data_IF_240317165828
#
_entry.id   IF_240317165828
#
_cell.length_a   1.000
_cell.length_b   1.000
_cell.length_c   1.000
_cell.angle_alpha   90.00
_cell.angle_beta   90.00
_cell.angle_gamma   90.00
#
_symmetry.space_group_name_H-M   'P 1'
#
loop_
_entity.id
_entity.type
_entity.pdbx_description
1 polymer ?
#
# COMPACT_ATOMS: atom_id res chain seq x y z
N UNK A 1 20.56 -16.40 -5.37
CA UNK A 1 19.75 -16.31 -5.93
C UNK A 1 18.67 -16.65 -4.92
N UNK A 2 18.13 -18.01 -4.87
CA UNK A 2 17.36 -18.74 -4.27
C UNK A 2 17.03 -18.15 -2.60
N UNK A 3 17.83 -17.13 -2.27
CA UNK A 3 17.77 -16.61 -0.69
C UNK A 3 17.37 -15.24 -0.71
N UNK A 4 17.08 -14.65 -1.72
CA UNK A 4 16.51 -13.35 -2.41
C UNK A 4 14.98 -12.98 -2.24
N UNK A 5 14.77 -13.91 -3.02
CA UNK A 5 13.43 -14.23 -3.44
C UNK A 5 12.40 -14.54 -2.62
N UNK A 6 12.76 -15.74 -1.56
CA UNK A 6 11.96 -15.44 -0.10
C UNK A 6 11.59 -14.21 0.33
N UNK A 7 12.80 -13.27 0.68
CA UNK A 7 11.87 -11.86 1.58
C UNK A 7 11.54 -11.32 0.73
N UNK A 8 11.73 -10.51 -0.69
CA UNK A 8 10.99 -10.11 -1.84
C UNK A 8 9.40 -10.55 -1.76
N UNK A 9 9.32 -12.00 -1.71
CA UNK A 9 7.66 -12.41 -2.36
C UNK A 9 6.57 -11.77 -1.23
N UNK A 10 6.79 -11.41 -0.55
CA UNK A 10 6.00 -10.65 0.76
C UNK A 10 5.43 -9.44 0.99
N UNK A 11 5.60 -8.10 -0.66
CA UNK A 11 5.38 -7.46 -0.85
C UNK A 11 3.43 -7.49 -1.11
N UNK A 12 2.91 -8.30 -1.40
CA UNK A 12 1.78 -8.20 -1.11
C UNK A 12 1.13 -8.87 -0.19
N UNK A 13 0.55 -8.82 0.72
CA UNK A 13 -0.65 -8.94 1.67
C UNK A 13 -1.91 -9.40 1.85
N UNK A 14 -2.38 -10.02 1.64
CA UNK A 14 -3.66 -10.76 1.98
C UNK A 14 -4.08 -10.46 3.02
N UNK A 15 -5.73 -9.88 2.91
CA UNK A 15 -6.41 -9.75 4.23
C UNK A 15 -6.31 -10.22 5.57
N UNK A 16 -6.23 -11.63 5.32
CA UNK A 16 -6.24 -12.86 5.84
C UNK A 16 -4.39 -12.98 7.07
N UNK A 17 -4.04 -12.46 6.78
CA UNK A 17 -2.21 -11.73 6.81
C UNK A 17 -2.35 -10.86 8.11
N UNK A 18 -3.20 -9.64 7.85
CA UNK A 18 -3.59 -8.65 8.32
C UNK A 18 -4.28 -8.75 10.36
N UNK A 19 -4.96 -9.68 9.89
CA UNK A 19 -5.67 -10.33 10.43
C UNK A 19 -4.75 -11.16 11.29
N UNK A 20 -3.88 -11.97 11.05
CA UNK A 20 -3.06 -12.71 11.34
C UNK A 20 -1.83 -11.72 12.43
N UNK A 21 -1.52 -10.52 11.68
CA UNK A 21 -0.57 -10.03 12.76
C UNK A 21 -1.32 -9.22 14.22
N UNK A 22 -3.04 -9.09 13.84
CA UNK A 22 -3.57 -9.06 15.12
C UNK A 22 -3.77 -9.93 16.75
N UNK A 23 -2.68 -11.42 15.89
CA UNK A 23 -3.03 -12.46 16.33
C UNK A 23 -1.93 -13.02 16.47
N UNK A 24 -0.53 -12.25 16.23
CA UNK A 24 0.48 -12.68 16.81
C UNK A 24 1.14 -11.63 18.24
N UNK A 25 0.10 -11.65 18.81
CA UNK A 25 0.53 -11.43 20.31
C UNK A 25 1.63 -10.29 20.64
N UNK A 26 0.84 -8.91 20.59
CA UNK A 26 1.59 -7.64 20.81
C UNK A 26 2.92 -6.94 20.94
N UNK A 27 3.11 -8.12 19.84
CA UNK A 27 4.37 -7.15 19.28
C UNK A 27 4.15 -6.22 18.01
N UNK A 28 3.25 -6.24 17.08
CA UNK A 28 3.29 -5.73 16.10
C UNK A 28 1.53 -4.97 16.62
N UNK A 29 1.64 -3.69 16.84
CA UNK A 29 0.29 -2.63 17.19
C UNK A 29 -0.19 -2.06 15.82
N UNK A 30 -0.59 -2.34 15.19
CA UNK A 30 -0.99 -1.49 13.70
C UNK A 30 -1.88 -0.63 14.05
N UNK A 31 -2.52 0.45 13.18
CA UNK A 31 -2.98 1.61 13.65
C UNK A 31 -3.57 1.80 11.85
N UNK A 32 -4.72 1.83 11.64
CA UNK A 32 -5.66 1.71 10.49
C UNK A 32 -5.62 2.95 10.03
N UNK A 33 -5.09 4.29 9.01
CA UNK A 33 -5.35 5.41 9.03
C UNK A 33 -6.83 5.11 7.79
N UNK A 34 -7.86 5.91 8.22
CA UNK A 34 -8.98 5.67 6.59
C UNK A 34 -8.27 7.10 6.15
N UNK A 35 -8.18 6.95 4.76
CA UNK A 35 -7.60 7.58 3.52
C UNK A 35 -8.82 8.04 2.73
N UNK A 36 -10.01 8.64 3.65
CA UNK A 36 -11.17 9.22 2.88
C UNK A 36 -11.08 10.74 3.09
N UNK A 37 -11.67 11.63 2.16
CA UNK A 37 -12.20 12.88 2.91
C UNK A 37 -13.19 12.80 2.43
N UNK A 38 -14.49 13.93 2.38
CA UNK A 38 -15.54 14.47 2.10
C UNK A 38 -15.68 15.66 1.16
N UNK A 39 -16.20 15.03 0.21
CA UNK A 39 -15.84 15.01 -1.03
C UNK A 39 -17.00 16.23 -1.65
N UNK A 40 -17.85 16.11 -1.28
CA UNK A 40 -18.39 17.74 -0.83
C UNK A 40 -17.44 19.25 -0.63
N UNK A 41 -16.77 18.68 0.38
CA UNK A 41 -15.69 20.07 0.52
C UNK A 41 -14.52 20.44 -0.53
N UNK A 42 -14.69 19.25 -1.23
CA UNK A 42 -13.47 19.46 -2.90
C UNK A 42 -12.18 19.44 -1.89
N UNK A 43 -11.11 20.34 -2.76
CA UNK A 43 -9.41 20.06 -2.21
C UNK A 43 -9.43 20.57 -1.32
N UNK A 44 -9.99 21.46 -0.42
CA UNK A 44 -9.76 22.05 0.33
C UNK A 44 -10.00 20.66 1.97
N UNK A 45 -10.85 20.23 1.80
CA UNK A 45 -11.32 19.21 2.37
C UNK A 45 -10.28 17.88 2.29
N UNK A 46 -10.11 17.50 1.30
CA UNK A 46 -8.71 16.64 1.26
C UNK A 46 -7.39 17.23 1.50
N UNK A 47 -7.05 18.16 1.65
CA UNK A 47 -5.69 18.92 2.12
C UNK A 47 -6.34 18.88 4.15
N UNK A 48 -7.35 19.72 4.21
CA UNK A 48 -7.26 19.46 5.78
C UNK A 48 -7.18 18.29 6.50
N UNK A 49 -8.00 16.94 5.74
CA UNK A 49 -7.81 15.88 6.16
C UNK A 49 -6.51 14.68 5.92
N UNK A 50 -4.98 15.61 5.24
CA UNK A 50 -4.44 15.15 4.66
C UNK A 50 -3.69 15.28 6.40
N UNK A 51 -3.92 16.75 6.82
CA UNK A 51 -3.21 17.44 8.28
C UNK A 51 -3.90 16.57 9.33
N UNK A 52 -5.07 16.17 9.29
CA UNK A 52 -5.54 15.32 10.42
C UNK A 52 -5.00 13.96 10.43
N UNK A 53 -4.84 13.33 9.31
CA UNK A 53 -4.11 12.10 9.13
C UNK A 53 -2.42 12.50 10.00
N UNK A 54 -1.95 13.29 9.69
CA UNK A 54 -0.71 13.35 9.80
C UNK A 54 -0.83 13.57 11.58
N UNK A 55 -1.89 13.72 12.44
CA UNK A 55 -1.69 14.03 13.54
C UNK A 55 -2.41 12.96 14.43
N UNK A 56 -3.24 12.36 13.66
CA UNK A 56 -3.64 11.12 14.14
C UNK A 56 -2.28 9.85 13.99
N UNK A 57 -1.51 9.73 13.27
CA UNK A 57 -0.13 8.71 12.79
C UNK A 57 0.64 9.16 14.21
N UNK A 58 1.42 10.91 14.18
CA UNK A 58 1.63 11.09 15.26
C UNK A 58 1.38 10.77 16.45
N UNK A 59 0.05 10.66 17.10
CA UNK A 59 -0.33 10.39 18.49
C UNK A 59 -0.39 8.56 18.83
N UNK A 60 -0.56 8.15 17.19
CA UNK A 60 -0.36 6.86 16.94
C UNK A 60 0.85 6.02 17.25
N UNK A 61 2.00 6.87 16.89
CA UNK A 61 3.33 6.38 16.80
C UNK A 61 3.80 6.92 18.47
N UNK A 62 3.29 7.77 19.04
CA UNK A 62 3.75 7.95 20.85
C UNK A 62 2.79 7.05 21.65
N UNK A 63 2.05 6.15 21.03
CA UNK A 63 0.70 5.47 21.55
C UNK A 63 1.39 3.48 21.52
N UNK A 64 2.97 3.70 20.76
CA UNK A 64 3.63 2.56 20.28
C UNK A 64 3.30 1.97 18.94
N UNK A 65 2.40 2.65 18.12
CA UNK A 65 2.21 1.62 16.64
C UNK A 65 3.86 1.64 16.31
N UNK A 66 3.63 0.86 15.68
CA UNK A 66 5.00 0.08 14.99
C UNK A 66 4.49 -0.15 13.74
N UNK A 67 2.88 -0.31 13.13
CA UNK A 67 3.00 -0.58 11.84
C UNK A 67 1.44 0.33 11.27
N UNK A 68 1.68 0.72 10.25
CA UNK A 68 0.58 1.90 9.71
C UNK A 68 -0.09 0.67 8.40
N UNK A 69 -1.39 1.01 8.45
CA UNK A 69 -1.84 0.53 7.48
C UNK A 69 -3.34 1.74 6.78
N UNK A 70 -2.70 1.80 5.67
CA UNK A 70 -3.09 3.21 5.03
C UNK A 70 -4.34 2.46 3.50
N UNK A 71 -5.67 2.52 4.34
CA UNK A 71 -6.88 2.32 3.52
C UNK A 71 -7.85 3.01 3.11
N UNK A 72 -8.04 3.05 1.82
CA UNK A 72 -9.50 3.23 1.26
C UNK A 72 -10.91 2.78 1.51
N UNK A 73 -10.55 1.63 2.02
CA UNK A 73 -12.30 0.98 2.45
C UNK A 73 -12.73 1.85 3.01
N UNK A 74 -14.25 1.36 2.82
CA UNK A 74 -15.13 2.07 2.99
C UNK A 74 -15.35 3.63 2.15
N UNK A 75 -14.81 3.69 0.90
CA UNK A 75 -15.28 4.68 0.13
C UNK A 75 -16.64 4.77 -0.41
N UNK A 76 -17.62 5.76 -0.52
CA UNK A 76 -18.82 6.40 -0.64
C UNK A 76 -19.03 7.37 -1.78
N UNK A 77 -20.21 7.65 -2.36
CA UNK A 77 -20.12 8.58 -2.74
C UNK A 77 -20.06 10.30 -1.88
N UNK A 78 -20.31 10.36 -0.67
CA UNK A 78 -20.34 11.41 0.58
C UNK A 78 -18.49 11.37 0.80
N UNK A 79 -17.85 9.83 0.97
CA UNK A 79 -16.53 10.40 1.49
C UNK A 79 -15.27 9.36 0.60
N UNK A 80 -14.81 10.33 -0.58
CA UNK A 80 -13.97 9.73 -1.25
C UNK A 80 -12.58 9.25 -1.04
N UNK A 81 -11.93 8.35 -2.53
CA UNK A 81 -10.70 8.41 -1.67
C UNK A 81 -9.66 9.19 -1.75
N UNK A 82 -8.45 9.18 -1.30
CA UNK A 82 -7.36 9.94 -1.31
C UNK A 82 -6.74 9.16 -1.91
N UNK A 83 -6.00 9.15 -3.08
CA UNK A 83 -5.24 8.63 -3.79
C UNK A 83 -4.12 8.20 -3.36
N UNK A 84 -3.95 7.00 -3.40
CA UNK A 84 -3.41 5.87 -2.75
C UNK A 84 -1.70 6.38 -3.20
N UNK A 85 -1.23 6.66 -4.36
CA UNK A 85 -0.07 7.32 -4.10
C UNK A 85 0.46 8.48 -3.73
N UNK A 86 -0.78 9.45 -3.85
CA UNK A 86 -0.40 10.89 -2.89
C UNK A 86 -0.75 10.87 -1.23
N UNK A 87 -1.55 9.79 -0.70
CA UNK A 87 -1.56 9.72 0.66
C UNK A 87 -0.42 8.88 1.04
N UNK A 88 0.43 7.68 -0.06
CA UNK A 88 1.97 7.53 0.54
C UNK A 88 2.61 8.25 0.88
N UNK A 89 2.86 9.30 -0.39
CA UNK A 89 4.00 9.86 -0.25
C UNK A 89 3.84 10.63 0.24
N UNK A 90 2.46 11.57 0.89
CA UNK A 90 2.16 12.70 1.66
C UNK A 90 3.30 12.13 2.80
N UNK A 91 2.33 10.71 3.67
CA UNK A 91 2.42 9.91 5.11
C UNK A 91 4.04 10.13 4.74
N UNK A 92 5.10 9.62 4.23
CA UNK A 92 6.22 9.17 4.14
C UNK A 92 6.73 10.59 3.79
N UNK A 93 6.58 11.50 3.44
CA UNK A 93 7.76 12.61 3.66
C UNK A 93 7.33 13.39 5.31
N UNK A 94 5.82 13.06 5.47
CA UNK A 94 5.74 13.62 7.03
C UNK A 94 6.34 12.68 7.99
N UNK A 95 6.89 11.42 7.80
CA UNK A 95 7.53 11.17 8.74
C UNK A 95 9.15 10.76 8.84
N UNK A 96 9.14 11.44 7.60
CA UNK A 96 9.97 11.52 7.23
C UNK A 96 11.15 13.37 7.98
N UNK A 97 10.10 14.04 7.64
CA UNK A 97 10.29 15.51 8.63
C UNK A 97 10.20 15.15 10.40
N UNK A 98 9.13 14.02 10.32
CA UNK A 98 9.17 14.24 12.00
C UNK A 98 10.31 12.97 12.68
N UNK A 99 11.23 12.64 11.61
CA UNK A 99 12.15 11.78 11.92
C UNK A 99 11.98 9.80 12.78
N UNK A 100 10.77 10.30 12.40
CA UNK A 100 9.84 8.79 12.69
C UNK A 100 9.67 7.96 12.08
N UNK A 101 10.18 7.93 10.23
CA UNK A 101 10.16 6.95 9.75
C UNK A 101 10.74 5.40 9.70
N UNK A 102 11.77 5.31 10.93
CA UNK A 102 11.96 4.06 10.56
C UNK A 102 11.89 3.10 12.31
N UNK A 103 10.85 3.88 12.89
CA UNK A 103 9.89 3.43 13.67
C UNK A 103 8.99 3.00 13.44
N UNK A 104 8.05 3.05 11.70
CA UNK A 104 6.80 2.34 11.73
C UNK A 104 7.16 2.12 10.31
N UNK A 105 6.11 0.57 10.32
CA UNK A 105 6.43 -0.31 9.09
C UNK A 105 4.74 0.74 8.18
N UNK A 106 4.73 1.10 7.09
CA UNK A 106 3.74 1.31 6.10
C UNK A 106 3.34 0.35 5.34
N UNK A 107 2.13 -0.04 5.33
CA UNK A 107 1.34 -0.60 4.15
C UNK A 107 -0.10 -0.05 3.67
N UNK A 108 -0.21 -0.37 2.28
CA UNK A 108 -0.94 0.48 1.28
C UNK A 108 -2.08 -0.66 1.18
N UNK A 109 -3.41 -0.59 1.61
CA UNK A 109 -4.23 -0.99 1.12
C UNK A 109 -5.59 -0.48 0.29
N UNK A 110 -5.58 -0.50 -1.02
CA UNK A 110 -5.91 0.52 -2.03
C UNK A 110 -6.63 -0.12 -3.19
N UNK A 111 -7.57 0.09 -3.27
CA UNK A 111 -8.73 -0.17 -4.94
C UNK A 111 -8.64 0.34 -5.69
N UNK A 112 -7.35 1.67 -6.31
CA UNK A 112 -6.98 2.27 -7.05
C UNK A 112 -6.06 1.56 -7.77
N UNK A 113 -5.01 -0.33 -7.15
CA UNK A 113 -3.96 -0.08 -7.40
C UNK A 113 -5.00 -1.41 -8.31
N UNK A 114 -4.16 -1.71 -9.57
CA UNK A 114 -4.65 -2.56 -10.57
C UNK A 114 -4.09 -3.33 -11.45
N UNK A 115 -2.31 -2.82 -11.19
CA UNK A 115 -1.63 -3.03 -12.13
C UNK A 115 -0.59 -3.02 -11.53
N UNK A 116 0.79 -3.69 -12.41
CA UNK A 116 2.43 -3.64 -11.84
C UNK A 116 3.07 -2.04 -11.26
N UNK A 117 2.33 -1.30 -12.15
CA UNK A 117 3.39 0.29 -12.25
C UNK A 117 2.46 0.36 -11.20
N UNK A 118 1.48 0.20 -10.35
CA UNK A 118 0.84 0.74 -9.21
C UNK A 118 1.66 0.77 -8.34
N UNK A 119 1.73 -0.68 -7.53
CA UNK A 119 2.39 -1.64 -6.75
C UNK A 119 3.69 -0.78 -6.92
N UNK A 120 4.71 -0.82 -8.13
CA UNK A 120 5.99 -0.37 -8.25
C UNK A 120 6.28 1.26 -7.60
N UNK A 121 5.11 1.86 -8.24
CA UNK A 121 5.36 3.48 -7.59
C UNK A 121 5.23 3.24 -5.85
N UNK A 122 4.03 2.78 -5.33
CA UNK A 122 3.59 2.96 -4.21
C UNK A 122 5.38 2.53 -3.27
N UNK A 123 5.44 1.01 -3.47
CA UNK A 123 6.90 0.73 -3.49
C UNK A 123 8.10 1.62 -3.25
N UNK A 124 8.21 2.15 -4.40
CA UNK A 124 9.07 3.32 -4.78
C UNK A 124 9.05 4.57 -3.51
N UNK A 125 7.62 5.08 -3.34
CA UNK A 125 7.22 6.08 -2.63
C UNK A 125 7.12 5.39 -1.04
N UNK A 126 7.73 4.48 -0.52
CA UNK A 126 8.01 3.88 0.67
C UNK A 126 6.91 3.10 1.07
N UNK A 127 5.97 2.09 0.66
CA UNK A 127 5.28 1.45 0.84
C UNK A 127 6.14 0.14 1.60
N UNK A 128 5.89 -0.44 2.76
CA UNK A 128 6.59 -1.53 2.67
C UNK A 128 5.87 -3.21 2.30
N UNK A 129 4.18 -2.96 1.96
CA UNK A 129 3.83 -4.03 1.30
C UNK A 129 2.64 -3.11 0.92
N UNK A 130 1.68 -3.39 -0.27
CA UNK A 130 0.74 -3.51 -0.65
C UNK A 130 -0.13 -4.42 -1.24
N UNK A 131 -1.42 -4.22 -0.27
CA UNK A 131 -2.50 -4.73 -0.63
C UNK A 131 -3.78 -4.25 -1.53
N UNK A 132 -3.90 -4.84 -2.87
CA UNK A 132 -4.38 -4.52 -3.65
C UNK A 132 -5.89 -5.11 -3.95
N UNK A 133 -6.72 -4.94 -2.76
CA UNK A 133 -8.03 -5.70 -2.32
C UNK A 133 -8.67 -5.51 -3.07
N UNK A 134 -9.67 -4.90 -4.09
CA UNK A 134 -10.10 -4.71 -5.16
C UNK A 134 -9.76 -5.36 -6.60
N UNK A 135 -8.58 -5.51 -6.79
CA UNK A 135 -7.91 -6.40 -7.85
C UNK A 135 -8.27 -8.16 -7.26
N UNK A 136 -7.61 -8.37 -5.83
CA UNK A 136 -7.82 -9.73 -5.35
C UNK A 136 -9.84 -10.29 -5.59
N UNK A 137 -10.25 -9.47 -5.05
CA UNK A 137 -12.35 -9.88 -5.16
C UNK A 137 -12.63 -9.55 -6.65
N UNK A 138 -12.03 -8.38 -7.39
CA UNK A 138 -12.65 -8.83 -8.89
C UNK A 138 -12.02 -10.38 -10.07
N UNK A 139 -10.50 -10.30 -9.14
CA UNK A 139 -10.21 -11.68 -9.52
C UNK A 139 -10.61 -13.23 -9.30
N UNK A 140 -11.13 -13.22 -7.93
CA UNK A 140 -11.93 -13.53 -7.15
C UNK A 140 -13.33 -14.31 -7.82
N UNK A 141 -13.88 -12.75 -8.46
CA UNK A 141 -15.82 -13.06 -8.77
C UNK A 141 -15.40 -13.51 -9.93
N UNK A 142 -14.30 -13.40 -10.68
CA UNK A 142 -14.41 -13.74 -12.39
C UNK A 142 -13.86 -15.42 -12.39
N UNK A 143 -13.28 -15.83 -11.25
CA UNK A 143 -12.87 -17.00 -11.17
C UNK A 143 -14.53 -17.94 -11.03
N UNK A 144 -15.43 -17.68 -9.90
CA UNK A 144 -16.38 -18.03 -9.25
C UNK A 144 -17.57 -17.63 -10.71
N UNK A 145 -17.38 -17.12 -11.45
CA UNK A 145 -18.49 -16.73 -12.61
C UNK A 145 -18.27 -17.50 -14.03
N UNK A 146 -16.77 -18.40 -13.31
CA UNK A 146 -16.44 -19.45 -14.54
C UNK A 146 -15.62 -18.95 -15.77
N UNK A 147 -15.63 -17.13 -15.96
CA UNK A 147 -14.16 -16.67 -16.75
C UNK A 147 -12.95 -17.00 -16.83
N UNK A 148 -12.33 -17.69 -15.36
CA UNK A 148 -11.11 -17.92 -15.38
C UNK A 148 -11.19 -19.56 -15.10
N UNK A 149 -10.74 -20.55 -16.11
CA UNK A 149 -10.42 -22.10 -15.63
C UNK A 149 -9.53 -22.40 -14.32
N UNK A 150 -9.43 -21.45 -13.70
CA UNK A 150 -8.74 -21.57 -12.14
C UNK A 150 -9.40 -21.49 -11.35
N UNK A 151 -9.09 -22.22 -10.17
CA UNK A 151 -9.94 -21.63 -8.89
C UNK A 151 -9.48 -20.31 -8.08
N UNK A 152 -10.82 -19.72 -7.51
CA UNK A 152 -10.05 -18.27 -6.90
C UNK A 152 -9.00 -18.24 -6.22
N UNK A 153 -8.73 -19.18 -5.43
CA UNK A 153 -7.34 -19.04 -4.69
C UNK A 153 -6.05 -19.26 -5.66
N UNK A 154 -6.19 -19.89 -6.80
CA UNK A 154 -5.54 -20.27 -7.66
C UNK A 154 -5.19 -18.56 -8.47
N UNK A 155 -6.11 -18.21 -9.15
CA UNK A 155 -6.18 -16.90 -8.92
C UNK A 155 -5.66 -16.16 -8.23
N UNK A 156 -5.62 -15.66 -7.20
CA UNK A 156 -5.32 -14.54 -6.64
C UNK A 156 -3.88 -14.88 -6.56
N UNK A 157 -2.96 -16.28 -6.12
CA UNK A 157 -1.81 -15.94 -5.78
C UNK A 157 -1.00 -16.36 -7.86
N UNK A 158 -1.77 -16.37 -8.85
CA UNK A 158 -1.30 -16.25 -9.84
C UNK A 158 -1.23 -14.50 -10.23
N UNK A 159 -1.81 -13.42 -9.72
CA UNK A 159 -1.85 -12.40 -9.95
C UNK A 159 -1.04 -11.72 -8.89
N UNK A 160 -1.00 -12.44 -7.70
CA UNK A 160 0.55 -12.28 -6.53
C UNK A 160 1.56 -12.22 -7.40
N UNK A 161 1.43 -13.57 -7.95
CA UNK A 161 2.70 -13.98 -8.75
C UNK A 161 3.06 -13.22 -9.87
N UNK A 162 2.41 -12.36 -10.68
CA UNK A 162 2.29 -11.37 -11.63
C UNK A 162 2.72 -9.79 -10.99
N UNK A 163 2.43 -9.85 -10.53
CA UNK A 163 2.61 -8.31 -9.67
C UNK A 163 3.97 -8.75 -9.37
N UNK A 164 4.48 -9.30 -8.40
CA UNK A 164 5.38 -9.31 -7.72
C UNK A 164 6.98 -9.49 -8.32
N UNK A 165 6.64 -10.54 -9.93
CA UNK A 165 7.65 -10.62 -10.68
C UNK A 165 7.97 -9.14 -11.75
N UNK A 166 6.55 -8.55 -12.00
CA UNK A 166 6.84 -7.61 -12.37
C UNK A 166 7.32 -6.16 -12.01
N UNK A 167 7.10 -6.03 -10.59
CA UNK A 167 8.05 -5.32 -9.74
C UNK A 167 9.59 -5.44 -9.79
N UNK A 168 10.25 -6.73 -9.58
CA UNK A 168 11.31 -7.08 -10.22
C UNK A 168 12.02 -6.47 -11.15
N UNK A 169 11.02 -7.01 -12.28
CA UNK A 169 11.23 -6.97 -14.16
C UNK A 169 11.86 -4.99 -13.73
N UNK A 170 10.76 -4.56 -13.46
CA UNK A 170 11.44 -2.58 -13.16
C UNK A 170 12.45 -2.75 -12.30
N UNK A 171 12.47 -2.89 -11.18
CA UNK A 171 13.60 -2.42 -10.36
C UNK A 171 14.95 -2.91 -11.12
N UNK A 172 14.75 -4.27 -11.87
CA UNK A 172 15.55 -4.89 -13.23
C UNK A 172 16.60 -4.11 -13.93
N UNK A 173 15.24 -3.01 -14.81
CA UNK A 173 15.37 -2.64 -15.50
C UNK A 173 16.34 -0.82 -14.63
N UNK A 174 15.64 -0.73 -13.52
CA UNK A 174 16.77 0.83 -13.33
C UNK A 174 18.11 0.10 -12.78
N UNK A 175 18.07 -0.85 -12.75
CA UNK A 175 19.50 -1.35 -12.22
C UNK A 175 19.48 -1.42 -10.71
N UNK A 176 18.70 -1.54 -10.08
CA UNK A 176 18.27 -1.77 -8.62
C UNK A 176 17.92 -2.96 -8.41
N UNK A 177 18.74 -3.28 -7.33
CA UNK A 177 18.97 -5.09 -6.71
C UNK A 177 18.06 -5.17 -5.30
N UNK A 178 17.95 -4.20 -4.72
CA UNK A 178 17.54 -4.24 -2.93
C UNK A 178 16.45 -3.44 -3.27
N UNK A 179 15.16 -4.02 -2.47
CA UNK A 179 13.97 -3.24 -2.22
C UNK A 179 14.15 -1.95 -1.25
N UNK A 180 15.32 -2.20 -0.30
CA UNK A 180 15.57 -0.95 0.73
C UNK A 180 16.22 0.27 -0.45
N UNK A 181 17.12 -0.06 -1.53
CA UNK A 181 17.56 0.56 -2.16
C UNK A 181 16.60 1.35 -3.06
N UNK A 182 15.26 0.62 -3.41
CA UNK A 182 14.32 0.86 -4.30
C UNK A 182 13.52 1.87 -3.71
N UNK A 183 13.48 1.81 -2.39
CA UNK A 183 12.29 2.73 -1.57
C UNK A 183 12.94 4.08 -1.39
N UNK A 184 12.21 5.32 -1.93
CA UNK A 184 13.02 6.59 -1.71
C UNK A 184 14.11 7.01 -2.82
N UNK A 185 14.61 6.42 -3.60
CA UNK A 185 15.45 6.71 -4.31
C UNK A 185 14.87 7.19 -5.90
N UNK A 186 14.08 8.18 -5.72
CA UNK A 186 13.50 9.08 -6.77
C UNK A 186 13.55 8.60 -7.76
N UNK A 187 13.60 7.46 -8.71
CA UNK A 187 13.37 6.92 -9.66
C UNK A 187 12.04 7.16 -10.72
N UNK A 188 11.19 7.97 -9.71
CA UNK A 188 10.12 8.46 -10.70
C UNK A 188 9.90 9.86 -10.32
N UNK A 189 8.94 10.39 -11.37
CA UNK A 189 8.64 11.94 -11.51
C UNK A 189 6.84 11.92 -11.78
N UNK A 190 6.62 13.07 -11.29
CA UNK A 190 4.78 13.55 -11.77
C UNK A 190 5.32 14.03 -12.82
N UNK A 191 4.87 13.95 -13.79
CA UNK A 191 4.48 14.58 -15.13
C UNK A 191 3.27 15.32 -15.03
N UNK A 192 3.17 16.47 -15.41
CA UNK A 192 2.02 16.90 -16.11
C UNK A 192 0.87 17.52 -14.74
N UNK A 193 1.46 17.59 -14.03
CA UNK A 193 0.97 18.42 -12.71
C UNK A 193 1.35 20.07 -12.57
N UNK A 194 0.09 20.71 -12.79
CA UNK A 194 0.05 22.37 -12.90
C UNK A 194 0.05 22.87 -11.43
#
# INVERSE_FOLDING_TARGET
LHRVDRRQRQMCIRDRRLDRAKILGGYYKPFIVKGLYQVAGGGQALKDRLDEIFQEIDEAIENGANFLVLSDRDSNYAWGPIPSLLLTSAVQHHLLRRHTRTQISMVVEAGDVREIHHVALLIAYGAAAVNPYLAFESVEDLSRKGYLKVDAETAVKNLTRALSTGVLKIMAKMGVSTIMSYRGAQLFEAVGLN
#
